data_IF_006997590191
#
_entry.id   IF_006997590191
#
_cell.length_a   1.000
_cell.length_b   1.000
_cell.length_c   1.000
_cell.angle_alpha   90.00
_cell.angle_beta   90.00
_cell.angle_gamma   90.00
#
_symmetry.space_group_name_H-M   'P 1'
#
loop_
_entity.id
_entity.type
_entity.pdbx_description
1 polymer ?
#
# COMPACT_ATOMS: atom_id res chain seq x y z
N UNK A 1 -16.16 5.69 -24.42
CA UNK A 1 -17.52 4.54 -24.18
C UNK A 1 -16.69 3.18 -23.64
N UNK A 2 -18.07 2.52 -22.95
CA UNK A 2 -18.13 1.46 -22.14
C UNK A 2 -18.75 0.16 -22.55
N UNK A 3 -18.59 -0.34 -22.24
CA UNK A 3 -18.66 -2.25 -22.87
C UNK A 3 -18.58 -3.48 -21.97
N UNK A 4 -19.47 -4.61 -21.91
CA UNK A 4 -19.29 -5.56 -20.97
C UNK A 4 -17.54 -6.42 -21.43
N UNK A 5 -16.76 -6.65 -20.10
CA UNK A 5 -15.56 -6.97 -20.42
C UNK A 5 -15.27 -8.15 -21.83
N UNK A 6 -16.06 -9.28 -21.61
CA UNK A 6 -15.83 -10.26 -23.02
C UNK A 6 -16.39 -9.62 -24.05
N UNK A 7 -17.19 -8.35 -24.77
CA UNK A 7 -17.32 -7.96 -25.59
C UNK A 7 -16.16 -6.95 -26.29
N UNK A 8 -15.17 -6.33 -25.41
CA UNK A 8 -13.77 -5.83 -25.80
C UNK A 8 -12.53 -5.97 -26.62
N UNK A 9 -12.79 -6.00 -27.73
CA UNK A 9 -11.58 -6.63 -28.55
C UNK A 9 -10.33 -5.07 -28.34
N UNK A 10 -10.71 -3.91 -28.08
CA UNK A 10 -9.67 -2.96 -27.67
C UNK A 10 -9.92 -2.28 -26.44
N UNK A 11 -9.01 -2.71 -25.12
CA UNK A 11 -8.94 -2.12 -23.76
C UNK A 11 -8.61 -1.16 -23.84
N UNK A 12 -7.71 -0.14 -24.95
CA UNK A 12 -7.72 1.09 -24.96
C UNK A 12 -8.53 2.28 -25.50
N UNK A 13 -9.68 2.02 -26.27
CA UNK A 13 -10.65 2.10 -26.52
C UNK A 13 -11.81 2.41 -25.31
N UNK A 14 -12.03 1.51 -24.78
CA UNK A 14 -13.56 1.00 -24.23
C UNK A 14 -13.17 0.80 -22.60
N UNK A 15 -13.49 1.32 -21.67
CA UNK A 15 -13.49 0.67 -20.18
C UNK A 15 -14.30 -0.13 -20.03
N UNK A 16 -13.89 -1.12 -19.75
CA UNK A 16 -14.37 -2.92 -19.00
C UNK A 16 -15.40 -2.50 -18.22
N UNK A 17 -16.83 -2.76 -18.59
CA UNK A 17 -17.83 -3.39 -17.47
C UNK A 17 -17.48 -4.62 -16.99
N UNK A 18 -17.06 -5.21 -15.85
CA UNK A 18 -17.12 -6.25 -14.85
C UNK A 18 -18.72 -6.57 -13.74
N UNK A 19 -19.81 -7.18 -14.12
CA UNK A 19 -20.47 -7.38 -13.28
C UNK A 19 -20.28 -8.42 -11.96
N UNK A 20 -19.96 -7.83 -10.82
CA UNK A 20 -19.49 -8.70 -9.59
C UNK A 20 -20.06 -8.92 -8.08
N UNK A 21 -20.23 -9.20 -7.53
CA UNK A 21 -21.02 -9.23 -6.06
C UNK A 21 -19.82 -9.60 -5.39
N UNK A 22 -19.63 -9.12 -4.19
CA UNK A 22 -18.84 -9.17 -3.01
C UNK A 22 -19.17 -10.08 -2.03
N UNK A 23 -21.01 -9.80 -2.48
CA UNK A 23 -21.44 -11.24 -1.50
C UNK A 23 -21.33 -12.77 -1.53
N UNK A 24 -21.95 -12.69 -3.51
CA UNK A 24 -22.34 -14.03 -3.76
C UNK A 24 -20.87 -14.63 -4.07
N UNK A 25 -19.66 -13.56 -4.27
CA UNK A 25 -18.39 -13.76 -4.95
C UNK A 25 -18.50 -13.97 -6.75
N UNK A 26 -19.41 -13.61 -6.78
CA UNK A 26 -19.84 -13.94 -8.22
C UNK A 26 -19.19 -12.78 -9.45
N UNK A 27 -18.59 -13.00 -10.41
CA UNK A 27 -17.73 -11.84 -11.19
C UNK A 27 -15.99 -11.28 -10.38
N UNK A 28 -16.07 -11.82 -9.52
CA UNK A 28 -14.89 -11.11 -8.57
C UNK A 28 -13.60 -12.13 -9.48
N UNK A 29 -13.45 -13.53 -10.04
CA UNK A 29 -12.33 -14.09 -10.90
C UNK A 29 -12.49 -13.53 -11.65
N UNK A 30 -13.55 -12.70 -12.92
CA UNK A 30 -13.34 -12.14 -13.86
C UNK A 30 -12.69 -10.79 -13.92
N UNK A 31 -12.92 -10.23 -12.61
CA UNK A 31 -12.52 -8.71 -12.58
C UNK A 31 -10.72 -9.31 -11.69
N UNK A 32 -10.28 -9.50 -11.29
CA UNK A 32 -9.27 -10.34 -10.61
C UNK A 32 -8.58 -11.01 -11.98
N UNK A 33 -8.88 -11.56 -13.31
CA UNK A 33 -8.46 -12.27 -14.50
C UNK A 33 -8.11 -10.74 -15.24
N UNK A 34 -9.00 -10.14 -15.31
CA UNK A 34 -9.37 -8.84 -16.11
C UNK A 34 -8.43 -7.59 -15.83
N UNK A 35 -8.14 -7.06 -14.40
CA UNK A 35 -7.24 -6.30 -13.95
C UNK A 35 -5.46 -7.56 -14.04
N UNK A 36 -5.72 -8.45 -13.87
CA UNK A 36 -4.22 -9.28 -13.94
C UNK A 36 -3.83 -9.10 -15.44
N UNK A 37 -4.47 -9.10 -16.35
CA UNK A 37 -4.56 -9.37 -18.04
C UNK A 37 -3.82 -7.29 -18.73
N UNK A 38 -4.73 -6.76 -18.12
CA UNK A 38 -4.52 -5.54 -18.26
C UNK A 38 -3.29 -4.34 -17.54
N UNK A 39 -2.76 -5.54 -15.99
CA UNK A 39 -1.36 -4.81 -15.43
C UNK A 39 -0.38 -5.51 -16.45
N UNK A 40 -0.40 -6.44 -16.84
CA UNK A 40 0.77 -7.24 -17.30
C UNK A 40 0.69 -6.45 -18.98
N UNK A 41 0.11 -6.17 -19.54
CA UNK A 41 -0.59 -5.70 -20.84
C UNK A 41 0.24 -4.50 -20.73
N UNK A 42 0.00 -3.21 -19.65
CA UNK A 42 -0.08 -1.84 -20.11
C UNK A 42 1.27 -1.27 -18.78
N UNK A 43 1.28 -2.43 -18.02
CA UNK A 43 2.22 -1.59 -16.46
C UNK A 43 3.44 -2.55 -16.48
N UNK A 44 3.49 -3.52 -17.86
CA UNK A 44 4.80 -4.11 -17.20
C UNK A 44 6.24 -3.76 -16.81
N UNK A 45 6.07 -2.58 -17.11
CA UNK A 45 7.54 -1.96 -16.81
C UNK A 45 7.12 -1.05 -14.96
N UNK A 46 5.76 -0.87 -14.46
CA UNK A 46 5.71 -0.43 -13.49
C UNK A 46 5.58 -1.81 -12.41
N UNK A 47 5.45 -2.43 -12.59
CA UNK A 47 5.60 -3.87 -11.65
C UNK A 47 6.29 -4.51 -11.63
N UNK A 48 7.35 -4.44 -12.45
CA UNK A 48 8.71 -4.93 -11.62
C UNK A 48 9.44 -4.24 -10.37
N UNK A 49 9.73 -5.14 -9.83
CA UNK A 49 10.14 -4.69 -8.85
C UNK A 49 11.24 -4.17 -8.89
N UNK A 50 11.56 -3.04 -8.69
CA UNK A 50 13.10 -2.80 -9.21
C UNK A 50 13.51 -1.77 -7.94
N UNK A 51 13.43 -1.44 -7.17
CA UNK A 51 13.89 -0.64 -5.71
C UNK A 51 13.82 -0.85 -4.39
N UNK A 52 14.19 0.11 -3.95
CA UNK A 52 13.76 -0.43 -2.32
C UNK A 52 12.66 -0.28 -1.89
N UNK A 53 12.48 -1.23 -0.76
CA UNK A 53 11.14 -1.33 -0.18
C UNK A 53 10.24 -0.32 -0.11
N UNK A 54 9.03 -0.60 -0.17
CA UNK A 54 8.33 0.55 -0.56
C UNK A 54 6.81 0.15 -0.72
N UNK A 55 5.85 0.63 0.61
CA UNK A 55 4.49 -0.18 0.92
C UNK A 55 3.69 1.07 1.36
N UNK A 56 2.30 0.68 1.64
CA UNK A 56 1.35 1.62 2.46
C UNK A 56 1.03 0.68 3.53
N UNK A 57 0.97 1.71 4.54
CA UNK A 57 -0.09 1.35 6.01
C UNK A 57 -1.45 1.18 5.50
N UNK A 58 -2.20 0.01 5.58
CA UNK A 58 -3.31 -0.43 5.94
C UNK A 58 -3.98 0.02 6.93
N UNK A 59 -3.42 -0.08 8.28
CA UNK A 59 -4.27 -0.52 9.64
C UNK A 59 -3.09 -0.55 10.83
N UNK A 60 -3.66 -0.33 11.56
CA UNK A 60 -2.70 0.03 13.02
C UNK A 60 -3.45 -1.08 13.63
N UNK A 61 -3.17 -1.73 14.30
CA UNK A 61 -3.51 -2.08 15.51
C UNK A 61 -2.80 -2.63 16.55
N UNK A 62 -3.49 -2.54 18.03
CA UNK A 62 -3.42 -2.41 19.24
C UNK A 62 -3.76 -3.91 19.93
N UNK A 63 -2.97 -4.37 20.13
CA UNK A 63 -2.96 -6.07 21.00
C UNK A 63 -2.20 -5.81 22.13
N UNK A 64 -2.75 -5.65 23.50
CA UNK A 64 -2.48 -5.45 24.85
C UNK A 64 -1.34 -4.51 24.51
N UNK A 65 -0.19 -4.78 25.31
CA UNK A 65 0.93 -3.68 24.86
C UNK A 65 1.71 -3.18 23.80
N UNK A 66 1.21 -4.31 22.66
CA UNK A 66 1.74 -3.90 21.20
C UNK A 66 1.24 -3.46 20.50
N UNK A 67 2.09 -2.81 19.83
CA UNK A 67 1.40 -1.69 18.58
C UNK A 67 1.72 -2.23 17.06
N UNK A 68 0.79 -3.08 16.22
CA UNK A 68 1.29 -3.57 14.74
C UNK A 68 0.89 -2.71 13.88
N UNK A 69 1.41 -2.96 13.06
CA UNK A 69 1.44 -1.65 11.56
C UNK A 69 0.76 -3.25 10.82
N UNK A 70 -0.48 -2.89 10.19
CA UNK A 70 -0.54 -4.09 8.79
C UNK A 70 -0.56 -3.50 7.52
N UNK A 71 0.17 -3.81 6.61
CA UNK A 71 0.58 -3.04 5.24
C UNK A 71 0.68 -3.83 4.29
N UNK A 72 0.80 -3.21 3.02
CA UNK A 72 1.00 -3.83 2.07
C UNK A 72 2.46 -3.25 1.18
N UNK A 73 3.26 -4.52 1.12
CA UNK A 73 4.85 -3.55 0.45
C UNK A 73 4.53 -4.04 -1.56
N UNK A 74 4.62 -3.01 -1.94
CA UNK A 74 4.57 -3.20 -3.40
C UNK A 74 5.51 -3.11 -4.41
N UNK A 75 6.73 -2.82 -3.61
CA UNK A 75 7.30 -2.98 -4.68
C UNK A 75 9.20 -2.89 -3.58
N UNK A 76 10.45 -3.72 -4.12
CA UNK A 76 11.37 -3.63 -3.41
C UNK A 76 11.44 -5.13 -2.37
N UNK A 77 12.46 -5.39 -1.88
CA UNK A 77 12.97 -6.30 -0.20
C UNK A 77 12.65 -5.47 1.00
N UNK A 78 11.90 -6.45 1.76
CA UNK A 78 12.19 -5.28 3.35
C UNK A 78 12.68 -6.79 4.39
N UNK A 79 13.34 -6.50 5.33
CA UNK A 79 14.15 -7.12 6.31
C UNK A 79 13.84 -7.03 7.53
N UNK A 80 13.53 -8.16 8.51
CA UNK A 80 13.86 -8.00 9.73
C UNK A 80 14.59 -6.67 10.46
N UNK A 81 14.87 -6.12 11.16
CA UNK A 81 15.68 -5.20 11.61
C UNK A 81 16.08 -3.71 10.31
N UNK A 82 15.34 -3.95 9.61
CA UNK A 82 15.45 -3.06 8.27
C UNK A 82 14.72 -1.26 9.21
N UNK A 83 15.57 -0.25 8.99
CA UNK A 83 15.04 1.17 8.92
C UNK A 83 14.20 1.56 8.18
N UNK A 84 12.67 2.00 8.42
CA UNK A 84 11.70 2.26 7.58
C UNK A 84 11.41 4.35 7.71
N UNK A 85 11.17 4.61 6.98
CA UNK A 85 10.16 6.05 7.13
C UNK A 85 9.26 6.16 6.61
N UNK A 86 8.33 6.32 7.25
CA UNK A 86 6.63 6.52 7.32
C UNK A 86 6.34 7.80 7.20
N UNK A 87 5.81 8.13 5.86
CA UNK A 87 5.25 9.66 5.80
C UNK A 87 4.39 10.34 7.40
N UNK A 88 4.33 11.64 7.37
CA UNK A 88 3.65 12.27 8.51
C UNK A 88 3.08 13.23 7.58
N UNK A 89 1.97 14.19 8.14
CA UNK A 89 2.04 15.48 8.26
C UNK A 89 3.24 16.47 8.50
N UNK A 90 3.86 16.29 9.26
CA UNK A 90 5.09 16.63 9.88
C UNK A 90 6.47 16.11 8.98
N UNK A 91 7.49 15.99 9.75
CA UNK A 91 8.81 15.07 9.51
C UNK A 91 8.00 13.70 9.32
N UNK A 92 8.78 12.86 8.47
CA UNK A 92 8.89 11.48 8.40
C UNK A 92 9.25 10.45 9.74
N UNK A 93 8.66 10.11 9.96
CA UNK A 93 8.59 8.59 11.29
C UNK A 93 9.66 7.77 11.02
N UNK A 94 10.83 7.91 11.65
CA UNK A 94 11.37 6.90 11.32
C UNK A 94 11.33 5.60 12.15
N UNK A 95 11.56 4.70 12.25
CA UNK A 95 11.16 3.64 12.97
C UNK A 95 11.99 2.11 12.33
N UNK A 96 12.39 1.40 13.64
CA UNK A 96 13.17 -0.05 12.72
C UNK A 96 12.10 -0.81 13.07
N UNK A 97 11.96 -1.91 12.39
CA UNK A 97 10.99 -3.08 12.08
C UNK A 97 11.49 -4.48 13.18
N UNK A 98 10.97 -4.33 14.27
CA UNK A 98 11.10 -5.43 14.99
C UNK A 98 11.28 -7.16 14.84
N UNK A 99 9.60 -6.73 14.45
CA UNK A 99 8.97 -8.42 13.75
C UNK A 99 8.37 -8.05 12.76
N UNK A 100 8.81 -9.60 11.60
CA UNK A 100 8.45 -9.12 10.11
C UNK A 100 7.31 -10.18 10.06
N UNK A 101 6.33 -10.20 9.77
CA UNK A 101 5.18 -11.49 9.36
C UNK A 101 4.50 -11.10 8.01
N UNK A 102 4.29 -12.00 7.14
CA UNK A 102 3.92 -12.02 6.18
C UNK A 102 2.36 -12.95 6.35
N UNK A 103 1.72 -11.86 5.59
CA UNK A 103 0.03 -12.60 5.66
C UNK A 103 -0.01 -14.06 4.80
N UNK A 104 -0.42 -15.38 4.93
CA UNK A 104 -0.35 -16.83 4.09
C UNK A 104 -1.77 -16.07 3.17
N UNK A 105 -1.55 -16.61 1.76
CA UNK A 105 -2.35 -17.00 0.47
C UNK A 105 -4.12 -17.47 1.40
N UNK A 106 -4.77 -16.61 0.94
CA UNK A 106 -6.35 -17.68 1.12
C UNK A 106 -6.41 -17.65 2.77
N UNK A 107 -5.79 -17.22 3.95
CA UNK A 107 -5.85 -17.01 5.15
C UNK A 107 -5.79 -15.81 5.94
N UNK A 108 -6.06 -15.54 7.08
CA UNK A 108 -5.77 -14.50 7.87
C UNK A 108 -4.74 -14.92 8.67
N UNK A 109 -3.80 -15.48 8.44
CA UNK A 109 -2.57 -16.13 9.76
C UNK A 109 -1.30 -15.63 9.25
N UNK A 110 -0.79 -14.79 10.05
CA UNK A 110 0.67 -14.37 9.46
C UNK A 110 1.69 -14.96 9.78
N UNK A 111 2.59 -15.44 9.02
CA UNK A 111 4.03 -16.16 9.53
C UNK A 111 5.08 -15.35 9.47
N UNK A 112 5.51 -15.40 10.59
CA UNK A 112 7.39 -14.70 10.81
C UNK A 112 8.13 -15.14 10.14
N UNK A 113 8.54 -14.25 9.25
CA UNK A 113 9.44 -14.01 8.27
C UNK A 113 10.69 -13.21 8.60
N UNK A 114 12.17 -13.78 7.95
CA UNK A 114 13.26 -12.97 7.98
C UNK A 114 13.41 -11.78 7.09
N UNK A 115 12.74 -11.74 5.65
CA UNK A 115 12.51 -11.49 4.39
C UNK A 115 11.02 -11.07 4.14
N UNK A 116 10.69 -10.23 3.47
CA UNK A 116 9.43 -10.91 2.41
C UNK A 116 9.77 -9.54 1.74
N UNK A 117 9.39 -10.24 -0.13
CA UNK A 117 9.67 -9.77 -1.44
C UNK A 117 8.19 -8.91 -1.48
N UNK A 118 8.28 -8.22 -2.30
CA UNK A 118 7.07 -7.14 -2.89
C UNK A 118 6.39 -8.46 -4.31
N UNK A 119 5.20 -8.52 -4.24
CA UNK A 119 3.59 -7.57 -3.64
C UNK A 119 3.69 -8.74 -2.47
N UNK A 120 3.62 -7.93 -1.14
CA UNK A 120 3.26 -9.18 -0.09
C UNK A 120 2.48 -7.77 1.08
N UNK A 121 1.71 -8.61 1.24
CA UNK A 121 0.89 -8.05 3.10
C UNK A 121 1.56 -8.27 4.15
N UNK A 122 1.66 -7.39 4.75
CA UNK A 122 2.61 -7.61 6.04
C UNK A 122 2.18 -6.74 7.41
N UNK A 123 2.31 -7.89 8.33
CA UNK A 123 2.16 -7.29 9.32
C UNK A 123 3.72 -7.08 10.06
N UNK A 124 4.20 -5.93 10.78
CA UNK A 124 4.93 -5.46 11.46
C UNK A 124 4.93 -4.68 13.18
N UNK A 125 5.74 -5.00 13.75
CA UNK A 125 6.05 -4.92 15.36
C UNK A 125 7.09 -3.66 15.18
N UNK A 126 7.12 -2.31 15.06
CA UNK A 126 7.41 -1.13 15.63
C UNK A 126 7.85 -0.42 16.90
N UNK A 127 8.57 0.34 16.70
CA UNK A 127 8.59 1.44 18.20
C UNK A 127 8.46 2.75 17.48
N UNK A 128 7.20 3.42 17.99
CA UNK A 128 6.95 4.42 17.91
C UNK A 128 6.43 5.75 18.98
N UNK A 129 6.66 7.15 19.14
CA UNK A 129 6.36 7.83 20.42
C UNK A 129 5.11 8.64 19.55
N UNK A 130 4.73 8.80 18.16
CA UNK A 130 4.37 9.35 16.90
C UNK A 130 3.19 8.75 16.10
N UNK A 131 2.11 9.40 15.99
CA UNK A 131 0.57 9.16 15.62
C UNK A 131 0.98 8.64 14.08
N UNK A 132 1.12 7.46 13.56
CA UNK A 132 0.50 7.02 12.35
C UNK A 132 -0.29 6.86 12.14
N UNK A 133 -0.93 6.93 10.89
CA UNK A 133 -2.21 7.24 10.29
C UNK A 133 -2.43 5.98 9.61
N UNK A 134 -3.13 5.76 9.10
CA UNK A 134 -3.47 4.47 7.97
C UNK A 134 -3.80 5.30 6.39
N UNK A 135 -3.21 4.40 5.55
CA UNK A 135 -3.24 5.49 3.97
C UNK A 135 -1.80 5.86 3.80
N UNK A 136 -0.87 6.71 5.25
CA UNK A 136 0.45 7.16 4.50
C UNK A 136 1.56 5.87 4.15
N UNK A 137 2.19 6.45 3.47
CA UNK A 137 3.25 5.20 2.19
C UNK A 137 4.33 5.13 3.34
N UNK A 138 4.83 4.33 3.50
CA UNK A 138 6.45 4.21 3.87
C UNK A 138 7.71 3.77 2.89
N UNK A 139 8.76 3.77 3.20
CA UNK A 139 9.88 3.68 2.63
C UNK A 139 11.12 3.19 3.33
N UNK A 140 11.69 2.02 2.47
CA UNK A 140 13.32 1.43 2.80
C UNK A 140 14.04 2.84 4.02
N UNK A 141 14.65 2.93 4.81
CA UNK A 141 15.62 4.33 4.93
C UNK A 141 16.96 3.67 4.89
N UNK A 142 17.52 4.70 4.09
CA UNK A 142 18.68 4.93 3.67
C UNK A 142 19.63 6.03 4.64
N UNK A 143 19.20 6.43 5.51
CA UNK A 143 20.30 7.64 5.83
C UNK A 143 19.57 9.44 5.45
N UNK A 144 18.82 9.55 4.47
CA UNK A 144 18.68 10.68 3.98
C UNK A 144 17.38 11.28 4.16
N UNK A 145 16.83 11.77 5.47
CA UNK A 145 15.64 12.93 5.48
C UNK A 145 15.28 13.64 4.68
N UNK A 146 15.94 14.16 4.01
CA UNK A 146 15.28 15.32 3.55
C UNK A 146 15.00 15.18 1.79
N UNK A 147 15.65 13.98 1.19
CA UNK A 147 15.16 12.98 0.57
C UNK A 147 14.14 12.66 0.22
N UNK A 148 13.67 12.09 1.37
CA UNK A 148 12.68 11.10 2.13
C UNK A 148 11.75 12.23 2.16
N UNK A 149 11.56 12.97 2.32
CA UNK A 149 11.02 14.01 3.30
C UNK A 149 10.28 14.62 1.89
N UNK A 150 10.85 15.13 0.89
CA UNK A 150 10.80 15.82 -0.64
C UNK A 150 9.71 14.53 -1.39
N UNK A 151 10.36 13.22 -1.10
CA UNK A 151 9.50 12.14 -2.30
C UNK A 151 7.91 12.06 -1.55
N UNK A 152 8.13 12.08 -0.36
CA UNK A 152 6.37 12.08 0.42
C UNK A 152 5.60 13.32 0.34
N UNK A 153 6.40 14.33 0.19
CA UNK A 153 5.61 15.35 0.10
C UNK A 153 4.97 15.65 -1.47
N UNK A 154 5.57 14.83 -2.50
CA UNK A 154 5.43 14.88 -3.80
C UNK A 154 4.40 13.78 -3.76
N UNK A 155 4.54 12.52 -3.35
CA UNK A 155 2.91 11.50 -3.56
C UNK A 155 1.79 12.28 -2.34
N UNK A 156 2.42 12.52 -0.98
CA UNK A 156 1.17 12.82 -0.46
C UNK A 156 0.14 14.06 -1.73
N UNK A 157 0.84 14.82 -1.94
CA UNK A 157 0.50 16.24 -2.46
C UNK A 157 -0.26 15.83 -3.98
N UNK A 158 0.24 14.74 -4.39
CA UNK A 158 -0.26 13.91 -5.53
C UNK A 158 -2.12 13.74 -5.00
N UNK A 159 -2.14 13.15 -4.33
CA UNK A 159 -3.02 12.51 -3.53
C UNK A 159 -4.20 13.52 -3.11
N UNK A 160 -3.49 14.35 -1.84
CA UNK A 160 -4.60 15.24 -1.36
C UNK A 160 -4.16 16.93 -1.94
N UNK A 161 -5.00 17.23 -2.67
CA UNK A 161 -4.84 19.16 -2.76
C UNK A 161 -5.39 19.36 -1.54
N UNK A 162 -4.35 19.98 -0.94
CA UNK A 162 -5.19 20.50 0.92
C UNK A 162 -5.11 22.18 0.83
N UNK A 163 -5.88 23.04 0.85
CA UNK A 163 -5.95 24.47 1.09
C UNK A 163 -5.63 25.04 2.16
N UNK A 164 -5.12 25.87 2.80
CA UNK A 164 -5.71 26.38 3.93
C UNK A 164 -6.84 27.37 4.79
N UNK A 165 -7.66 27.36 3.48
CA UNK A 165 -8.75 27.81 3.81
C UNK A 165 -9.97 26.97 3.10
N UNK A 166 -11.16 26.71 3.68
CA UNK A 166 -12.21 26.18 3.59
C UNK A 166 -13.34 25.15 4.05
N UNK A 167 -13.54 24.12 3.87
CA UNK A 167 -13.72 23.44 5.00
C UNK A 167 -13.39 22.11 5.84
N UNK A 168 -13.05 22.41 6.89
CA UNK A 168 -12.48 21.51 7.66
C UNK A 168 -13.57 19.89 7.44
N UNK A 169 -12.26 19.23 7.03
CA UNK A 169 -12.91 17.75 6.67
C UNK A 169 -12.03 16.86 7.57
N UNK A 170 -12.68 16.57 8.66
CA UNK A 170 -12.22 15.16 9.60
C UNK A 170 -11.93 13.86 8.75
N UNK A 171 -11.10 12.94 9.05
CA UNK A 171 -11.40 11.79 8.40
C UNK A 171 -10.53 10.65 8.83
N UNK A 172 -10.57 8.97 9.28
CA UNK A 172 -9.57 8.61 9.99
C UNK A 172 -8.82 8.01 9.16
N UNK A 173 -8.69 7.86 8.33
CA UNK A 173 -7.49 7.18 7.22
C UNK A 173 -7.11 8.53 5.88
N UNK A 174 -6.26 8.45 4.85
CA UNK A 174 -5.68 9.23 3.70
C UNK A 174 -7.14 8.85 3.24
N UNK A 175 -7.64 7.68 2.83
CA UNK A 175 -8.53 7.22 1.98
C UNK A 175 -9.84 7.95 2.79
N UNK A 176 -10.45 8.32 3.22
CA UNK A 176 -11.32 8.26 4.13
C UNK A 176 -12.43 9.77 3.12
#
# INVERSE_FOLDING_TARGET
EADLFYNITDFTKKLALIPCSAKTGEGVAELLFVLCGLSQKFLREKIKVKGDARGVILEIKKEKALEYLEAVLYDGILRQEDEIAIASFGEPVITRIRTLEEIRPLSFQFKPVKEAKAAAGLRMQFISKEDILPGMPFILFKGNVAQITKEFKKEITQTLQVDKEGILIKAESLGS
#
